data_IF_841352629644
#
_entry.id   IF_841352629644
#
_cell.length_a   1.000
_cell.length_b   1.000
_cell.length_c   1.000
_cell.angle_alpha   90.00
_cell.angle_beta   90.00
_cell.angle_gamma   90.00
#
_symmetry.space_group_name_H-M   'P 1'
#
loop_
_entity.id
_entity.type
_entity.pdbx_description
1 polymer ?
#
# COMPACT_ATOMS: atom_id res chain seq x y z
N UNK A 1 17.08 -7.84 6.56
CA UNK A 1 15.64 -7.47 7.19
C UNK A 1 14.87 -7.43 5.93
N UNK A 2 13.90 -7.94 5.80
CA UNK A 2 12.20 -7.87 4.84
C UNK A 2 11.21 -7.27 5.54
N UNK A 3 10.51 -6.49 5.16
CA UNK A 3 9.44 -5.64 4.98
C UNK A 3 7.72 -6.43 5.38
N UNK A 4 7.37 -6.10 6.78
CA UNK A 4 6.06 -6.64 6.29
C UNK A 4 5.08 -5.56 6.45
N UNK A 5 4.02 -5.65 5.04
CA UNK A 5 3.42 -4.47 5.65
C UNK A 5 1.94 -5.30 5.73
N UNK A 6 1.38 -3.86 6.57
CA UNK A 6 -0.18 -3.74 6.93
C UNK A 6 -0.84 -3.01 5.98
N UNK A 7 -2.07 -3.65 5.37
CA UNK A 7 -2.56 -2.85 4.32
C UNK A 7 -3.26 -1.72 4.82
N UNK A 8 -3.50 -0.45 4.14
CA UNK A 8 -4.86 0.38 4.49
C UNK A 8 -5.91 0.25 3.36
N UNK A 9 -7.07 0.70 3.89
CA UNK A 9 -8.26 0.36 2.62
C UNK A 9 -8.47 1.74 2.27
N UNK A 10 -8.82 0.95 0.95
CA UNK A 10 -8.44 2.41 -0.83
C UNK A 10 -10.30 2.84 -0.60
N UNK A 11 -10.60 3.52 -1.69
CA UNK A 11 -11.84 4.31 -1.48
C UNK A 11 -12.85 2.77 -2.05
N UNK A 12 -12.29 1.71 -2.08
CA UNK A 12 -13.12 0.19 -2.47
C UNK A 12 -13.10 -0.43 -1.44
N UNK A 13 -14.03 -0.74 -0.33
CA UNK A 13 -13.74 -1.58 0.68
C UNK A 13 -13.71 -3.15 0.78
N UNK A 14 -14.27 -3.06 -0.57
CA UNK A 14 -14.51 -5.14 -0.48
C UNK A 14 -14.06 -4.70 -2.26
N UNK A 15 -13.44 -6.03 -2.44
CA UNK A 15 -13.45 -6.96 -4.30
C UNK A 15 -14.25 -8.02 -4.32
N UNK A 16 -15.04 -8.35 -5.10
CA UNK A 16 -14.97 -9.86 -5.31
C UNK A 16 -14.52 -10.45 -6.32
N UNK A 17 -14.08 -11.55 -5.89
CA UNK A 17 -12.54 -11.95 -6.48
C UNK A 17 -12.70 -13.97 -6.49
N UNK A 18 -13.28 -14.15 -7.75
CA UNK A 18 -13.96 -15.34 -7.77
C UNK A 18 -13.02 -16.08 -9.39
N UNK A 19 -13.44 -17.07 -10.04
CA UNK A 19 -12.74 -17.38 -11.13
C UNK A 19 -13.06 -16.94 -12.65
N UNK A 20 -14.86 -16.69 -12.56
CA UNK A 20 -15.79 -15.62 -13.47
C UNK A 20 -15.81 -14.48 -13.00
N UNK A 21 -15.33 -13.84 -12.13
CA UNK A 21 -15.27 -12.01 -11.95
C UNK A 21 -14.61 -11.41 -10.94
N UNK A 22 -14.15 -10.60 -11.35
CA UNK A 22 -13.26 -9.89 -10.65
C UNK A 22 -13.73 -8.31 -10.66
N UNK A 23 -14.62 -7.79 -9.53
CA UNK A 23 -14.61 -6.44 -9.54
C UNK A 23 -14.73 -5.95 -8.67
N UNK A 24 -14.31 -4.47 -8.09
CA UNK A 24 -14.31 -3.52 -7.03
C UNK A 24 -15.90 -3.32 -6.40
N UNK A 25 -15.96 -3.15 -5.56
CA UNK A 25 -17.37 -2.93 -4.72
C UNK A 25 -17.28 -1.73 -3.92
N UNK A 26 -17.65 -0.69 -3.86
CA UNK A 26 -17.77 0.32 -2.36
C UNK A 26 -18.87 0.08 -1.69
N UNK A 27 -18.98 0.21 -0.65
CA UNK A 27 -19.96 0.37 0.24
C UNK A 27 -20.69 1.65 0.28
N UNK A 28 -21.42 2.41 0.78
CA UNK A 28 -21.35 3.49 0.90
C UNK A 28 -22.13 3.75 2.32
N UNK A 29 -21.04 3.48 3.44
CA UNK A 29 -22.05 3.40 5.05
C UNK A 29 -22.33 5.49 5.22
N UNK A 30 -23.65 5.18 4.95
CA UNK A 30 -24.11 6.46 5.47
C UNK A 30 -25.70 6.14 5.89
N UNK A 31 -25.57 6.74 7.73
CA UNK A 31 -26.99 6.79 8.33
C UNK A 31 -28.17 6.88 7.55
N UNK A 32 -28.34 7.48 6.13
CA UNK A 32 -29.45 7.45 4.71
C UNK A 32 -29.50 6.63 4.22
N UNK A 33 -30.18 5.22 4.15
CA UNK A 33 -30.02 4.34 3.08
C UNK A 33 -30.46 4.55 1.72
N UNK A 34 -31.04 5.61 1.91
CA UNK A 34 -31.37 6.79 0.83
C UNK A 34 -30.35 7.64 -0.35
N UNK A 35 -29.48 8.14 0.50
CA UNK A 35 -28.63 8.83 -0.33
C UNK A 35 -27.94 8.74 -1.23
N UNK A 36 -28.37 8.91 -1.88
CA UNK A 36 -27.31 8.65 -3.73
C UNK A 36 -26.42 9.27 -3.95
N UNK A 37 -25.19 7.95 -4.16
CA UNK A 37 -23.75 8.33 -4.06
C UNK A 37 -23.63 7.56 -5.40
N UNK A 38 -22.01 8.28 -5.82
CA UNK A 38 -21.88 7.15 -7.05
C UNK A 38 -20.19 7.82 -7.31
N UNK A 39 -19.71 6.62 -7.83
CA UNK A 39 -18.18 7.18 -8.29
C UNK A 39 -17.76 7.58 -9.80
N UNK A 40 -17.24 8.83 -9.86
CA UNK A 40 -17.12 9.23 -10.89
C UNK A 40 -15.24 9.76 -11.40
N UNK A 41 -14.88 9.35 -12.44
CA UNK A 41 -13.48 10.03 -13.29
C UNK A 41 -13.68 11.35 -13.29
N UNK A 42 -13.03 12.44 -13.09
CA UNK A 42 -13.15 13.70 -13.34
C UNK A 42 -12.46 13.67 -14.52
N UNK A 43 -12.56 14.97 -15.17
CA UNK A 43 -11.37 15.68 -16.38
C UNK A 43 -10.29 15.94 -15.70
N UNK A 44 -9.84 15.72 -14.42
CA UNK A 44 -8.43 15.92 -14.35
C UNK A 44 -8.06 14.92 -14.33
N UNK A 45 -8.68 13.80 -13.92
CA UNK A 45 -8.14 12.27 -13.55
C UNK A 45 -8.14 11.92 -12.56
N UNK A 46 -9.14 12.63 -11.46
CA UNK A 46 -9.47 12.34 -10.19
C UNK A 46 -10.47 11.14 -10.58
N UNK A 47 -10.82 10.34 -9.82
CA UNK A 47 -11.65 9.46 -8.82
C UNK A 47 -12.38 10.32 -7.54
N UNK A 48 -13.51 10.47 -7.71
CA UNK A 48 -14.03 11.56 -6.58
C UNK A 48 -15.53 10.44 -6.70
N UNK A 49 -15.70 10.04 -4.90
CA UNK A 49 -16.80 10.00 -4.74
C UNK A 49 -18.11 10.97 -4.35
N UNK A 50 -18.55 10.81 -4.65
CA UNK A 50 -19.95 11.92 -4.65
C UNK A 50 -21.27 11.13 -3.60
N UNK A 51 -21.69 12.56 -3.13
CA UNK A 51 -23.14 11.92 -2.32
C UNK A 51 -23.85 13.30 -2.58
N UNK A 52 -25.30 12.85 -2.77
CA UNK A 52 -26.14 13.78 -2.99
C UNK A 52 -27.03 14.26 -1.94
N UNK A 53 -26.76 16.00 -1.73
CA UNK A 53 -27.18 16.71 -1.10
C UNK A 53 -28.29 17.30 -1.25
N UNK A 54 -29.22 16.54 -0.08
CA UNK A 54 -30.88 17.34 -0.46
C UNK A 54 -31.15 18.51 -0.11
N UNK A 55 -30.31 18.58 1.10
CA UNK A 55 -30.71 20.31 1.41
C UNK A 55 -30.34 21.46 0.38
N UNK A 56 -29.03 21.38 -0.09
CA UNK A 56 -28.39 22.01 -1.28
C UNK A 56 -29.02 21.65 -2.72
N UNK A 57 -29.34 21.06 -3.31
CA UNK A 57 -29.87 19.72 -4.41
C UNK A 57 -28.20 19.68 -5.33
N UNK A 58 -27.45 19.28 -4.86
CA UNK A 58 -25.93 19.42 -5.00
C UNK A 58 -25.04 18.11 -5.16
N UNK A 59 -24.19 17.95 -5.45
CA UNK A 59 -23.20 16.33 -5.66
C UNK A 59 -22.18 17.19 -4.53
N UNK A 60 -22.03 16.87 -3.51
CA UNK A 60 -21.01 17.02 -2.50
C UNK A 60 -20.17 15.58 -2.79
N UNK A 61 -18.84 15.98 -2.98
CA UNK A 61 -17.42 15.51 -2.76
C UNK A 61 -17.37 14.92 -1.49
N UNK A 62 -16.90 13.55 -1.15
CA UNK A 62 -16.84 13.02 -0.03
C UNK A 62 -15.25 12.59 0.13
N UNK A 63 -14.77 12.24 -1.07
CA UNK A 63 -13.43 11.61 -1.22
C UNK A 63 -12.99 11.91 -2.70
N UNK A 64 -11.54 12.43 -2.73
CA UNK A 64 -11.07 11.97 -4.30
C UNK A 64 -9.73 11.51 -4.32
N UNK A 65 -9.36 10.52 -5.05
CA UNK A 65 -8.34 9.79 -5.27
C UNK A 65 -7.54 9.88 -6.79
N UNK A 66 -6.23 9.76 -6.83
CA UNK A 66 -5.35 9.91 -6.16
C UNK A 66 -5.05 11.09 -5.10
N UNK A 67 -4.63 10.64 -4.20
CA UNK A 67 -4.13 12.09 -3.46
C UNK A 67 -2.63 12.54 -3.67
N UNK A 68 -1.93 11.58 -4.13
CA UNK A 68 -0.65 11.73 -4.62
C UNK A 68 -0.13 11.00 -5.72
N UNK A 69 0.96 11.47 -6.35
CA UNK A 69 1.42 11.03 -7.52
C UNK A 69 1.65 9.75 -7.19
N UNK A 70 1.94 8.19 -8.60
CA UNK A 70 2.49 7.30 -8.71
C UNK A 70 3.97 7.69 -8.72
N UNK A 71 4.48 6.44 -7.60
CA UNK A 71 5.78 6.56 -7.48
C UNK A 71 6.32 8.17 -6.81
N UNK A 72 5.85 8.77 -6.08
CA UNK A 72 5.92 10.35 -5.45
C UNK A 72 7.29 10.24 -4.44
N UNK A 73 7.45 9.15 -3.64
CA UNK A 73 8.55 8.59 -3.39
C UNK A 73 10.10 7.56 -4.10
N UNK A 74 10.74 7.97 -3.65
CA UNK A 74 12.01 6.90 -4.55
C UNK A 74 11.80 5.48 -3.94
N UNK A 75 12.79 4.61 -4.54
CA UNK A 75 12.93 3.41 -3.98
C UNK A 75 13.15 3.23 -2.39
N UNK A 76 12.03 2.52 -2.38
CA UNK A 76 12.81 1.91 -0.41
C UNK A 76 12.35 3.38 0.52
N UNK A 77 11.76 4.12 0.03
CA UNK A 77 10.92 5.36 0.51
C UNK A 77 9.98 5.52 0.83
N UNK A 78 9.30 6.14 1.81
CA UNK A 78 7.49 6.64 2.20
C UNK A 78 7.12 7.73 2.31
N UNK A 79 6.23 8.14 1.89
CA UNK A 79 5.33 9.67 2.79
C UNK A 79 5.63 9.43 4.09
N UNK A 80 6.19 10.59 4.78
CA UNK A 80 5.89 10.73 6.15
C UNK A 80 4.86 10.82 6.58
N UNK A 81 4.29 10.28 7.02
CA UNK A 81 2.62 10.27 8.08
C UNK A 81 2.81 10.92 9.10
N UNK A 82 3.92 11.72 9.28
CA UNK A 82 3.77 13.02 10.78
C UNK A 82 3.68 14.31 9.75
N UNK A 83 4.45 14.48 8.23
CA UNK A 83 4.06 15.57 7.90
C UNK A 83 3.83 15.87 6.49
N UNK A 84 2.08 15.32 6.44
CA UNK A 84 2.34 14.90 4.88
C UNK A 84 1.56 15.83 4.30
N UNK A 85 1.71 16.76 4.80
CA UNK A 85 1.09 18.82 4.37
C UNK A 85 2.40 18.95 3.57
N UNK A 86 3.59 18.35 3.41
CA UNK A 86 5.10 18.65 3.39
C UNK A 86 5.44 17.67 1.69
N UNK A 87 4.97 16.61 1.81
CA UNK A 87 4.70 15.81 1.12
C UNK A 87 6.51 14.79 1.54
N UNK A 88 7.24 14.73 2.11
CA UNK A 88 8.60 14.85 2.35
C UNK A 88 8.15 13.28 2.51
N UNK A 89 9.45 12.36 1.54
CA UNK A 89 9.88 10.91 1.70
C UNK A 89 10.95 10.72 2.83
N UNK A 90 10.32 10.03 3.63
CA UNK A 90 11.17 9.08 4.57
C UNK A 90 11.96 7.92 3.77
N UNK A 91 13.24 7.65 4.27
CA UNK A 91 13.45 6.46 4.08
C UNK A 91 12.62 5.05 5.48
N UNK A 92 12.32 3.85 4.51
CA UNK A 92 12.03 2.72 5.41
C UNK A 92 13.32 2.37 6.43
N UNK A 93 13.07 1.88 7.85
CA UNK A 93 13.34 1.42 8.65
C UNK A 93 14.56 0.69 8.06
N UNK A 94 15.62 0.68 8.51
CA UNK A 94 16.85 0.10 8.33
C UNK A 94 17.85 0.42 6.58
N UNK A 95 17.02 1.55 6.35
CA UNK A 95 17.65 2.15 5.26
C UNK A 95 17.76 3.29 5.39
N UNK A 96 18.86 3.93 4.35
CA UNK A 96 19.47 5.20 4.51
C UNK A 96 19.46 5.62 2.99
N UNK A 97 19.50 7.27 2.70
CA UNK A 97 19.74 8.12 1.67
C UNK A 97 21.12 7.33 0.64
N UNK A 98 20.49 6.93 -0.41
CA UNK A 98 21.47 6.81 -1.33
C UNK A 98 22.52 7.48 -1.32
N UNK A 99 22.45 8.83 -1.52
CA UNK A 99 22.78 9.98 -2.38
C UNK A 99 22.33 11.15 -1.04
N UNK A 100 23.32 11.18 -0.30
CA UNK A 100 23.28 12.34 0.87
C UNK A 100 22.70 13.37 0.40
N UNK A 101 23.39 14.01 -0.89
CA UNK A 101 23.08 15.08 -1.63
C UNK A 101 21.89 15.65 -2.25
N UNK A 102 21.11 14.55 -2.83
CA UNK A 102 19.58 14.53 -3.37
C UNK A 102 18.61 14.76 -1.96
N UNK A 103 19.05 14.04 -1.35
CA UNK A 103 18.14 13.70 0.08
C UNK A 103 18.11 15.31 0.72
N UNK A 104 19.67 15.80 1.09
CA UNK A 104 19.75 17.06 1.62
C UNK A 104 18.83 18.10 0.67
N UNK A 105 18.56 18.40 -0.84
CA UNK A 105 17.95 18.96 -1.31
C UNK A 105 16.18 18.59 -1.34
N UNK A 106 16.06 17.43 -0.80
CA UNK A 106 14.59 16.83 -0.51
C UNK A 106 14.08 16.78 -2.40
N UNK A 107 14.49 15.88 -2.89
CA UNK A 107 14.34 15.29 -3.91
C UNK A 107 13.58 14.15 -3.51
N UNK A 108 12.36 14.19 -4.25
CA UNK A 108 11.20 13.00 -3.43
C UNK A 108 11.71 11.51 -4.35
N UNK A 109 12.56 11.91 -5.47
CA UNK A 109 12.49 10.75 -6.22
C UNK A 109 13.93 9.94 -5.67
N UNK A 110 14.35 10.37 -4.13
CA UNK A 110 15.88 9.77 -3.83
C UNK A 110 15.65 9.11 -3.67
N UNK A 111 16.20 7.79 -3.68
CA UNK A 111 16.36 6.15 -3.10
C UNK A 111 17.11 6.39 -2.21
N UNK A 112 16.46 4.96 -1.46
CA UNK A 112 17.37 4.72 -0.18
C UNK A 112 17.81 3.44 -0.56
N UNK A 113 19.10 2.98 -0.22
CA UNK A 113 19.33 1.71 0.27
C UNK A 113 19.76 1.52 1.81
N UNK A 114 19.91 0.18 1.67
CA UNK A 114 19.57 -0.54 2.74
C UNK A 114 21.87 -0.08 3.89
N UNK A 115 21.33 0.22 4.90
CA UNK A 115 22.79 0.31 5.79
C UNK A 115 23.50 -1.19 5.62
N UNK A 116 24.76 -0.43 5.66
CA UNK A 116 25.72 -1.47 5.11
C UNK A 116 25.89 -2.60 6.26
N UNK A 117 25.96 -2.23 7.49
CA UNK A 117 25.94 -2.65 9.14
C UNK A 117 25.11 -3.82 8.84
N UNK A 118 23.74 -4.01 7.83
CA UNK A 118 23.11 -5.58 8.06
C UNK A 118 23.50 -6.28 7.00
N UNK A 119 24.21 -6.44 6.60
CA UNK A 119 25.31 -8.11 6.21
C UNK A 119 23.79 -8.53 6.02
N UNK A 120 23.20 -8.98 4.91
CA UNK A 120 22.18 -9.98 4.85
C UNK A 120 22.54 -11.70 5.35
N UNK A 121 21.86 -12.08 6.78
CA UNK A 121 22.52 -12.90 7.14
C UNK A 121 20.23 -13.75 6.65
N UNK A 122 20.29 -13.90 5.68
CA UNK A 122 19.46 -14.93 5.43
C UNK A 122 19.35 -15.97 5.98
N UNK A 123 18.49 -16.94 6.43
CA UNK A 123 18.57 -18.36 7.04
C UNK A 123 18.70 -17.88 8.53
N UNK A 124 19.58 -16.98 9.20
CA UNK A 124 19.76 -17.02 11.08
C UNK A 124 18.40 -16.21 11.45
N UNK A 125 17.24 -15.99 11.07
CA UNK A 125 15.79 -15.19 11.95
C UNK A 125 15.97 -14.15 11.78
N UNK A 126 16.90 -13.10 11.36
CA UNK A 126 16.90 -11.94 10.87
C UNK A 126 15.66 -11.33 10.72
N UNK A 127 14.67 -10.41 11.67
CA UNK A 127 13.61 -9.83 11.96
C UNK A 127 13.06 -9.15 10.82
N UNK A 128 11.69 -8.93 10.53
CA UNK A 128 11.07 -8.60 9.76
C UNK A 128 10.60 -6.79 10.81
N UNK A 129 10.74 -6.10 10.16
CA UNK A 129 10.37 -4.07 10.48
C UNK A 129 8.95 -4.26 10.03
N UNK A 130 7.98 -4.24 10.59
CA UNK A 130 6.53 -4.58 10.18
C UNK A 130 6.31 -2.85 10.27
N UNK A 131 5.93 -3.05 8.94
CA UNK A 131 5.33 -1.17 8.35
C UNK A 131 3.86 -0.90 8.55
N UNK A 132 3.18 -0.38 9.64
CA UNK A 132 2.06 -0.58 9.62
C UNK A 132 1.43 0.54 8.91
N UNK A 133 0.31 0.58 8.49
CA UNK A 133 -0.79 1.20 7.54
C UNK A 133 -0.06 1.68 6.21
N UNK A 134 0.26 0.92 5.79
CA UNK A 134 0.76 1.57 4.10
C UNK A 134 0.11 0.84 2.84
N UNK A 135 0.36 2.11 2.07
CA UNK A 135 -0.18 1.52 0.69
C UNK A 135 1.52 0.49 0.42
N UNK A 136 0.60 -0.54 0.05
CA UNK A 136 1.50 -1.87 -0.60
C UNK A 136 2.42 -1.44 -1.25
N UNK A 137 3.85 -2.01 -1.94
CA UNK A 137 4.33 -1.62 -2.84
C UNK A 137 3.81 -2.10 -4.02
N UNK A 138 4.47 -1.49 -5.41
CA UNK A 138 3.57 -2.26 -6.67
C UNK A 138 3.34 -3.46 -6.32
N UNK A 139 1.56 -4.04 -6.99
CA UNK A 139 1.51 -5.58 -6.99
C UNK A 139 2.05 -5.99 -7.80
N UNK A 140 2.48 -5.00 -9.27
CA UNK A 140 2.97 -5.93 -10.63
C UNK A 140 4.33 -6.46 -10.46
N UNK A 141 5.02 -5.98 -9.63
CA UNK A 141 6.24 -6.75 -8.60
C UNK A 141 5.94 -7.81 -7.62
N UNK A 142 4.88 -8.44 -7.45
CA UNK A 142 4.48 -9.07 -6.14
C UNK A 142 4.34 -10.47 -6.89
N UNK A 143 4.55 -11.08 -6.17
CA UNK A 143 4.30 -12.85 -6.26
C UNK A 143 2.89 -13.40 -5.37
N UNK A 144 1.90 -13.73 -5.92
CA UNK A 144 0.48 -13.79 -5.49
C UNK A 144 0.63 -15.27 -5.01
N UNK A 145 1.40 -15.60 -3.80
CA UNK A 145 1.01 -17.17 -3.02
C UNK A 145 -0.45 -17.58 -2.85
N UNK A 146 -0.25 -18.89 -2.71
CA UNK A 146 -1.65 -19.72 -2.19
C UNK A 146 -2.51 -18.99 -0.49
N UNK A 147 -3.63 -18.94 -1.59
CA UNK A 147 -4.92 -18.02 -0.96
C UNK A 147 -5.35 -18.32 0.50
N UNK A 148 -4.78 -19.47 1.27
CA UNK A 148 -4.92 -20.18 2.54
C UNK A 148 -3.58 -19.99 3.33
N UNK A 149 -2.85 -19.19 2.97
CA UNK A 149 -1.58 -18.67 4.07
C UNK A 149 -1.77 -17.98 5.13
N UNK A 150 -1.36 -18.40 6.32
CA UNK A 150 -1.66 -17.08 7.41
C UNK A 150 -0.52 -16.33 7.06
N UNK A 151 -0.56 -15.76 8.13
CA UNK A 151 0.63 -14.51 7.92
C UNK A 151 1.86 -15.12 8.50
N UNK A 152 1.78 -16.04 9.43
CA UNK A 152 2.67 -16.77 9.60
C UNK A 152 3.67 -17.75 8.81
N UNK A 153 3.46 -18.17 7.47
CA UNK A 153 3.35 -18.99 7.16
C UNK A 153 3.79 -18.23 6.00
N UNK A 154 2.73 -16.77 5.18
CA UNK A 154 3.76 -16.19 4.34
C UNK A 154 5.24 -15.53 4.63
N UNK A 155 5.30 -15.09 6.28
CA UNK A 155 6.67 -14.86 6.79
C UNK A 155 7.83 -15.76 6.27
N UNK A 156 7.19 -17.30 6.81
CA UNK A 156 8.14 -18.42 7.04
C UNK A 156 8.60 -18.25 5.65
N UNK A 157 8.09 -18.01 4.82
CA UNK A 157 8.59 -18.51 3.05
C UNK A 157 9.11 -17.42 2.57
N UNK A 158 8.73 -16.34 3.12
CA UNK A 158 9.66 -15.25 2.64
C UNK A 158 11.23 -15.14 2.98
N UNK A 159 10.98 -15.80 4.59
CA UNK A 159 12.32 -15.99 5.32
C UNK A 159 13.44 -16.93 4.54
N UNK A 160 12.43 -17.83 3.92
CA UNK A 160 13.20 -19.75 2.97
C UNK A 160 13.34 -19.07 2.21
N UNK A 161 13.38 -17.60 1.44
CA UNK A 161 14.01 -16.95 0.22
C UNK A 161 14.24 -15.87 0.49
N UNK A 162 15.76 -15.99 0.62
CA UNK A 162 16.88 -14.99 0.41
C UNK A 162 16.68 -13.40 -0.28
N UNK A 163 16.55 -14.21 -1.86
CA UNK A 163 15.88 -12.51 -2.78
C UNK A 163 14.64 -12.02 -2.23
N UNK A 164 13.51 -12.52 -1.23
CA UNK A 164 12.61 -11.81 -0.40
C UNK A 164 13.16 -10.82 -0.02
N UNK A 165 11.98 -9.60 -0.03
CA UNK A 165 12.56 -8.04 0.27
C UNK A 165 11.19 -7.90 1.21
N UNK A 166 9.92 -8.31 0.63
CA UNK A 166 8.50 -8.02 1.61
C UNK A 166 7.82 -9.04 1.50
N UNK A 167 6.91 -8.96 2.54
CA UNK A 167 5.44 -9.59 1.91
C UNK A 167 4.61 -8.89 3.00
N UNK A 168 3.24 -9.21 2.35
CA UNK A 168 1.99 -8.55 2.63
C UNK A 168 0.94 -9.80 2.92
N UNK A 169 0.13 -9.53 4.25
CA UNK A 169 -0.84 -10.36 4.12
C UNK A 169 -2.44 -10.05 3.80
N UNK A 170 -2.62 -10.52 3.10
CA UNK A 170 -4.43 -10.11 2.11
C UNK A 170 -5.59 -10.70 2.72
N UNK A 171 -6.06 -10.04 3.70
CA UNK A 171 -7.43 -10.42 4.38
C UNK A 171 -8.53 -10.98 3.16
N UNK A 172 -8.95 -11.80 2.81
CA UNK A 172 -9.64 -11.88 1.11
C UNK A 172 -11.14 -12.69 2.07
N UNK A 173 -11.99 -11.49 2.86
CA UNK A 173 -12.78 -12.05 3.47
C UNK A 173 -13.66 -13.44 2.94
N UNK A 174 -14.06 -14.01 3.13
CA UNK A 174 -14.88 -15.23 3.32
C UNK A 174 -13.70 -16.24 1.87
N UNK A 175 -12.41 -16.08 2.06
CA UNK A 175 -11.36 -17.23 1.49
C UNK A 175 -10.32 -17.30 1.78
N UNK A 176 -9.85 -16.82 2.84
CA UNK A 176 -8.94 -16.59 3.61
C UNK A 176 -7.49 -15.76 3.43
N UNK A 177 -6.47 -16.21 3.90
CA UNK A 177 -5.43 -14.90 3.83
C UNK A 177 -4.66 -15.61 2.86
N UNK A 178 -4.46 -14.44 1.63
CA UNK A 178 -3.76 -14.06 0.61
C UNK A 178 -2.16 -13.88 0.99
N UNK A 179 -0.77 -14.26 0.50
CA UNK A 179 0.36 -13.92 0.72
C UNK A 179 0.77 -13.56 -0.47
N UNK A 180 1.09 -11.90 -0.11
CA UNK A 180 2.20 -11.13 -1.03
C UNK A 180 3.45 -11.17 -1.10
N UNK A 181 4.56 -11.41 -1.99
CA UNK A 181 5.79 -11.20 -1.58
C UNK A 181 6.60 -10.47 -2.83
N UNK A 182 7.80 -9.95 -2.33
CA UNK A 182 8.12 -8.87 -3.07
C UNK A 182 9.57 -9.56 -3.26
N UNK A 183 10.00 -9.76 -4.73
CA UNK A 183 11.76 -10.09 -4.75
C UNK A 183 12.32 -8.96 -5.26
N UNK A 184 11.30 -8.07 -5.81
CA UNK A 184 12.45 -6.91 -6.48
C UNK A 184 12.29 -5.36 -5.71
N UNK A 185 12.96 -4.40 -6.33
CA UNK A 185 12.53 -2.63 -5.84
C UNK A 185 10.90 -2.73 -5.74
#
# INVERSE_FOLDING_TARGET
MAMECSITAGLFEYSVYNQDEIYPTALFDGDDRYALSRIVLNNSGLLQLLTWDNSALKWRELRSEPKYKYRHCGAYSILNANNIDSLECMCLPGYQPKYLKNWNLRDASAECTRKISDTSICGNGEGFVKIASVKVPDASAAALLNRNLSTRECKQLCLSNCSCKAFASLDIERKGVGCLTWYGD
#
